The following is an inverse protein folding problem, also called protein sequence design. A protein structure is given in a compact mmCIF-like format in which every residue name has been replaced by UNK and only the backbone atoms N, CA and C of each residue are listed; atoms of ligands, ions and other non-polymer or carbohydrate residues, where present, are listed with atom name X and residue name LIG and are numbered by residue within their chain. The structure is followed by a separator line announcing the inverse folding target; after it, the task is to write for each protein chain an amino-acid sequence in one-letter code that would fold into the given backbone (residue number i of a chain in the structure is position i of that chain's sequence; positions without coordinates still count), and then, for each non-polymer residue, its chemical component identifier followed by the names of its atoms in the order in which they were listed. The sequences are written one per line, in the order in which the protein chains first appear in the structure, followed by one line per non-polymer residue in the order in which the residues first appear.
data_IF_927142192431
#
_entry.id   IF_927142192431
#
_cell.length_a   1.000
_cell.length_b   1.000
_cell.length_c   1.000
_cell.angle_alpha   90.00
_cell.angle_beta   90.00
_cell.angle_gamma   90.00
#
_symmetry.space_group_name_H-M   'P 1'
#
loop_
_entity.id
_entity.type
_entity.pdbx_description
1 polymer ?
#
# COMPACT_ATOMS: atom_id res chain seq x y z
N UNK A 1 27.11 18.97 8.90
CA UNK A 1 27.62 18.18 8.16
C UNK A 1 27.05 17.68 7.52
N UNK A 2 27.01 18.24 5.69
CA UNK A 2 25.75 17.53 5.15
C UNK A 2 26.48 16.42 4.10
N UNK A 3 25.51 15.17 4.54
CA UNK A 3 25.40 14.00 3.80
C UNK A 3 25.20 14.02 2.52
N UNK A 4 26.83 14.36 1.50
CA UNK A 4 26.32 14.89 0.31
C UNK A 4 26.32 13.26 -0.24
N UNK A 5 24.79 13.01 -0.51
CA UNK A 5 23.81 11.59 -0.88
C UNK A 5 24.85 10.95 -2.18
N UNK A 6 26.21 10.76 -2.53
CA UNK A 6 26.55 10.37 -3.54
C UNK A 6 25.72 8.94 -4.20
N UNK A 7 24.74 8.98 -4.78
CA UNK A 7 24.49 7.67 -5.97
C UNK A 7 24.86 6.69 -6.03
N UNK A 8 24.93 5.46 -5.68
CA UNK A 8 25.10 4.17 -5.60
C UNK A 8 24.68 3.93 -6.85
N UNK A 9 25.29 3.07 -7.79
CA UNK A 9 24.97 3.14 -8.95
C UNK A 9 24.24 1.46 -8.92
N UNK A 10 23.16 1.25 -9.44
CA UNK A 10 22.99 -0.04 -9.05
C UNK A 10 23.59 -1.78 -10.40
N UNK A 11 23.66 -2.70 -10.11
CA UNK A 11 24.11 -3.57 -10.27
C UNK A 11 23.18 -4.19 -11.45
N UNK A 12 23.24 -4.48 -12.96
CA UNK A 12 22.26 -4.63 -13.47
C UNK A 12 21.59 -5.65 -12.94
N UNK A 13 21.56 -6.60 -12.72
CA UNK A 13 21.19 -7.89 -11.97
C UNK A 13 20.31 -7.19 -11.12
N UNK A 14 20.69 -6.46 -9.85
CA UNK A 14 19.63 -6.06 -8.97
C UNK A 14 18.73 -5.33 -9.66
N UNK A 15 19.31 -4.48 -10.37
CA UNK A 15 17.82 -3.54 -11.19
C UNK A 15 16.90 -3.90 -11.99
N UNK A 16 17.09 -5.52 -12.50
CA UNK A 16 16.20 -6.35 -13.06
C UNK A 16 15.51 -6.95 -12.34
N UNK A 17 16.04 -7.55 -11.15
CA UNK A 17 15.18 -8.06 -9.85
C UNK A 17 14.43 -6.76 -9.35
N UNK A 18 14.79 -5.82 -9.23
CA UNK A 18 13.57 -4.83 -8.62
C UNK A 18 12.99 -4.35 -9.93
N UNK A 19 13.12 -4.14 -10.72
CA UNK A 19 12.13 -3.75 -11.65
C UNK A 19 11.16 -4.81 -11.74
N UNK A 20 11.39 -6.35 -11.89
CA UNK A 20 10.27 -7.62 -11.28
C UNK A 20 9.62 -7.40 -10.46
N UNK A 21 10.39 -7.10 -9.00
CA UNK A 21 9.33 -6.80 -8.14
C UNK A 21 8.15 -5.79 -7.86
N UNK A 22 9.16 -4.69 -8.30
CA UNK A 22 7.97 -3.55 -8.45
C UNK A 22 6.80 -3.68 -9.36
N UNK A 23 6.92 -4.53 -10.58
CA UNK A 23 5.61 -4.91 -11.47
C UNK A 23 4.79 -5.88 -10.39
N UNK A 24 5.36 -6.98 -10.04
CA UNK A 24 4.78 -7.84 -9.03
C UNK A 24 3.70 -7.49 -7.96
N UNK A 25 4.54 -6.20 -7.33
CA UNK A 25 4.00 -5.43 -6.33
C UNK A 25 2.58 -4.66 -6.84
N UNK A 26 3.07 -3.88 -7.71
CA UNK A 26 1.89 -3.53 -8.46
C UNK A 26 0.79 -4.06 -9.34
N UNK A 27 1.03 -5.56 -9.34
CA UNK A 27 0.25 -6.23 -9.71
C UNK A 27 -0.73 -7.04 -8.78
N UNK A 28 0.11 -7.17 -7.42
CA UNK A 28 -0.59 -7.44 -6.10
C UNK A 28 -1.49 -6.45 -5.77
N UNK A 29 -1.28 -5.10 -5.70
CA UNK A 29 -1.75 -4.01 -5.55
C UNK A 29 -3.15 -3.90 -6.17
N UNK A 30 -3.15 -3.78 -7.54
CA UNK A 30 -4.29 -3.21 -7.85
C UNK A 30 -5.29 -4.97 -7.61
N UNK A 31 -4.93 -6.11 -7.80
CA UNK A 31 -6.06 -6.59 -7.46
C UNK A 31 -6.49 -6.85 -5.87
N UNK A 32 -5.65 -6.45 -4.78
CA UNK A 32 -6.35 -5.95 -3.74
C UNK A 32 -7.35 -5.10 -3.62
N UNK A 33 -7.05 -4.02 -4.33
CA UNK A 33 -7.95 -2.54 -4.66
C UNK A 33 -9.81 -3.25 -5.30
N UNK A 34 -9.38 -3.92 -6.06
CA UNK A 34 -10.36 -4.67 -6.47
C UNK A 34 -10.92 -5.66 -5.88
N UNK A 35 -10.44 -6.66 -4.46
CA UNK A 35 -11.08 -7.17 -3.60
C UNK A 35 -11.72 -6.52 -3.31
N UNK A 36 -10.85 -5.58 -2.30
CA UNK A 36 -11.41 -4.29 -1.59
C UNK A 36 -12.55 -4.06 -1.96
N UNK A 37 -13.02 -3.47 -3.03
CA UNK A 37 -13.78 -2.69 -4.09
C UNK A 37 -15.25 -3.39 -4.15
N UNK A 38 -14.88 -4.90 -4.59
CA UNK A 38 -16.04 -5.89 -4.37
C UNK A 38 -16.78 -6.33 -3.03
N UNK A 39 -15.55 -6.24 -2.14
CA UNK A 39 -16.42 -6.78 -0.78
C UNK A 39 -17.06 -5.49 -0.22
N UNK A 40 -16.79 -4.32 -0.53
CA UNK A 40 -17.82 -3.05 -0.33
C UNK A 40 -19.04 -2.68 -1.14
N UNK A 41 -18.70 -3.50 -2.54
CA UNK A 41 -20.18 -3.71 -2.85
C UNK A 41 -21.09 -4.54 -2.43
N UNK A 42 -20.61 -5.87 -1.92
CA UNK A 42 -21.13 -6.96 -1.54
C UNK A 42 -22.07 -7.04 -0.14
N UNK A 43 -21.20 -6.21 0.32
CA UNK A 43 -21.72 -5.59 1.89
C UNK A 43 -23.04 -4.41 1.97
N UNK A 44 -22.80 -3.59 0.71
CA UNK A 44 -23.87 -2.62 0.81
C UNK A 44 -23.13 -1.16 1.32
N UNK A 45 -21.90 -1.11 1.38
CA UNK A 45 -20.83 -0.54 2.11
C UNK A 45 -20.31 1.05 1.33
N UNK A 46 -20.36 2.08 1.03
CA UNK A 46 -19.96 3.34 0.66
C UNK A 46 -18.74 3.24 -0.03
N UNK A 47 -18.72 3.70 -1.28
CA UNK A 47 -17.43 3.79 -1.83
C UNK A 47 -15.90 4.18 -1.21
N UNK A 48 -16.84 5.68 -0.74
CA UNK A 48 -15.75 6.02 0.01
C UNK A 48 -14.97 5.85 1.41
N UNK A 49 -15.73 5.12 2.37
CA UNK A 49 -15.35 4.36 3.54
C UNK A 49 -14.51 3.67 3.42
N UNK A 50 -13.34 3.52 4.56
CA UNK A 50 -12.00 2.48 4.72
C UNK A 50 -11.89 1.78 5.84
N UNK A 51 -11.76 0.59 5.40
CA UNK A 51 -11.15 -0.85 5.70
C UNK A 51 -10.22 0.05 7.34
N UNK A 52 -10.24 -0.17 8.26
CA UNK A 52 -9.42 0.44 9.65
C UNK A 52 -9.18 -0.87 10.00
N UNK A 53 -9.43 -1.99 10.24
CA UNK A 53 -8.67 -3.58 10.31
C UNK A 53 -9.28 -4.52 9.90
N UNK A 54 -9.01 -5.61 10.10
CA UNK A 54 -10.02 -6.52 10.03
C UNK A 54 -11.59 -6.71 11.12
N UNK A 55 -11.07 -6.87 12.04
CA UNK A 55 -11.96 -7.03 13.29
C UNK A 55 -13.22 -5.57 13.30
N UNK A 56 -12.33 -4.50 13.15
CA UNK A 56 -13.59 -3.39 13.42
C UNK A 56 -13.86 -3.01 11.59
N UNK A 57 -13.43 -3.47 10.64
CA UNK A 57 -14.08 -3.23 9.22
C UNK A 57 -13.77 -2.19 8.53
N UNK A 58 -15.35 -1.53 8.01
CA UNK A 58 -14.87 -0.76 7.05
C UNK A 58 -15.69 0.85 7.69
N UNK A 59 -15.02 1.77 7.84
CA UNK A 59 -15.57 3.18 8.26
C UNK A 59 -15.45 3.88 7.79
N UNK A 60 -16.42 5.30 7.86
CA UNK A 60 -16.43 6.51 7.14
C UNK A 60 -15.05 7.44 7.19
N UNK A 61 -14.68 7.19 8.42
CA UNK A 61 -13.38 8.55 8.60
C UNK A 61 -11.92 7.52 8.22
N UNK A 62 -10.92 7.75 7.51
CA UNK A 62 -9.44 7.74 7.32
C UNK A 62 -9.08 8.31 8.87
N UNK A 63 -8.52 6.97 10.13
CA UNK A 63 -7.89 7.90 10.81
C UNK A 63 -6.73 7.10 10.85
N UNK A 64 -6.05 7.85 10.16
CA UNK A 64 -4.47 7.76 10.06
C UNK A 64 -3.77 7.42 11.43
N UNK A 65 -3.61 6.17 12.04
CA UNK A 65 -3.13 6.25 13.17
C UNK A 65 -1.98 7.10 13.68
N UNK A 66 -1.82 7.70 13.76
CA UNK A 66 -0.46 8.91 13.82
C UNK A 66 -0.27 9.05 15.29
N UNK A 67 1.03 8.15 16.01
CA UNK A 67 1.46 8.27 17.43
C UNK A 67 1.20 7.00 18.31
N UNK A 68 1.80 5.64 18.42
CA UNK A 68 2.12 5.23 19.64
C UNK A 68 3.23 4.98 19.75
N UNK A 69 4.37 6.22 19.74
CA UNK A 69 6.05 6.24 20.57
C UNK A 69 5.59 6.68 21.80
N UNK A 70 5.16 5.82 23.11
CA UNK A 70 5.67 6.39 24.62
C UNK A 70 6.95 5.93 25.01
#
# INVERSE_FOLDING_TARGET
METDSKAIPLPPESKALLERLAQEHEAARQRLEMAVLATKAALGVPVEWQIRNLDEGFVAEFVADETRVL
#
